data_IF_737861507060
#
_entry.id   IF_737861507060
#
_cell.length_a   1.000
_cell.length_b   1.000
_cell.length_c   1.000
_cell.angle_alpha   90.00
_cell.angle_beta   90.00
_cell.angle_gamma   90.00
#
_symmetry.space_group_name_H-M   'P 1'
#
loop_
_entity.id
_entity.type
_entity.pdbx_description
1 polymer ?
#
# COMPACT_ATOMS: atom_id res chain seq x y z
N UNK A 1 7.68 8.08 -35.06
CA UNK A 1 7.54 9.25 -33.74
C UNK A 1 6.44 9.51 -32.95
N UNK A 2 5.12 9.67 -33.47
CA UNK A 2 4.48 9.47 -33.03
C UNK A 2 4.12 8.54 -31.56
N UNK A 3 4.46 7.18 -32.02
CA UNK A 3 4.54 5.96 -31.11
C UNK A 3 4.84 6.38 -29.62
N UNK A 4 6.30 7.19 -29.53
CA UNK A 4 7.31 7.37 -28.78
C UNK A 4 6.38 8.77 -27.78
N UNK A 5 6.05 9.37 -28.96
CA UNK A 5 5.10 10.65 -27.73
C UNK A 5 3.93 10.29 -27.13
N UNK A 6 2.95 9.00 -27.92
CA UNK A 6 1.65 8.41 -27.27
C UNK A 6 2.11 7.75 -26.57
N UNK A 7 3.62 7.14 -25.90
CA UNK A 7 4.57 6.37 -24.37
C UNK A 7 4.10 7.54 -23.27
N UNK A 8 4.94 8.44 -24.11
CA UNK A 8 5.58 9.69 -22.92
C UNK A 8 4.00 10.18 -22.20
N UNK A 9 3.14 10.68 -23.48
CA UNK A 9 1.86 11.16 -23.36
C UNK A 9 0.93 10.07 -21.76
N UNK A 10 1.53 8.68 -21.72
CA UNK A 10 0.54 7.57 -21.21
C UNK A 10 1.33 7.95 -19.78
N UNK A 11 2.53 8.38 -20.01
CA UNK A 11 3.87 8.31 -18.44
C UNK A 11 3.24 9.24 -17.95
N UNK A 12 3.03 10.66 -18.35
CA UNK A 12 2.76 11.97 -17.88
C UNK A 12 1.62 11.92 -17.58
N UNK A 13 0.40 11.34 -17.97
CA UNK A 13 -0.91 11.03 -17.75
C UNK A 13 -1.06 9.82 -16.29
N UNK A 14 -0.06 8.99 -16.52
CA UNK A 14 0.28 8.31 -15.19
C UNK A 14 1.17 8.73 -14.07
N UNK A 15 1.62 9.71 -14.54
CA UNK A 15 2.51 10.48 -13.37
C UNK A 15 1.33 11.92 -12.85
N UNK A 16 0.53 12.37 -13.46
CA UNK A 16 -0.60 13.12 -13.28
C UNK A 16 -1.70 12.64 -12.73
N UNK A 17 -1.90 11.17 -12.77
CA UNK A 17 -2.90 10.00 -11.83
C UNK A 17 -2.56 10.01 -10.50
N UNK A 18 -0.92 9.76 -10.86
CA UNK A 18 0.04 9.47 -9.65
C UNK A 18 0.23 11.02 -8.99
N UNK A 19 0.07 12.38 -9.07
CA UNK A 19 0.03 13.40 -8.55
C UNK A 19 -1.66 13.83 -7.80
N UNK A 20 -2.64 13.34 -8.82
CA UNK A 20 -3.96 13.21 -8.31
C UNK A 20 -4.16 12.60 -7.19
N UNK A 21 -3.57 11.03 -7.38
CA UNK A 21 -3.80 10.22 -6.56
C UNK A 21 -2.77 10.48 -5.21
N UNK A 22 -1.26 11.12 -5.50
CA UNK A 22 -0.50 11.38 -4.66
C UNK A 22 -1.17 12.45 -3.69
N UNK A 23 -2.09 13.23 -4.62
CA UNK A 23 -2.57 14.76 -3.17
C UNK A 23 -3.62 14.52 -2.68
N UNK A 24 -4.34 13.09 -2.63
CA UNK A 24 -5.24 12.21 -1.62
C UNK A 24 -4.16 11.64 -1.06
N UNK A 25 -2.82 10.81 -1.24
CA UNK A 25 -2.35 10.15 -1.16
C UNK A 25 -1.48 10.65 0.28
N UNK A 26 -1.09 11.75 0.06
CA UNK A 26 -0.24 12.35 0.96
C UNK A 26 -1.35 12.94 1.58
N UNK A 27 -2.39 13.63 1.58
CA UNK A 27 -3.33 13.50 2.47
C UNK A 27 -4.05 13.00 3.35
N UNK A 28 -3.94 11.22 2.74
CA UNK A 28 -4.52 10.34 3.17
C UNK A 28 -3.29 10.08 4.45
N UNK A 29 -2.01 9.84 4.08
CA UNK A 29 -0.69 9.03 4.87
C UNK A 29 -0.48 10.42 5.88
N UNK A 30 -1.57 11.78 5.78
CA UNK A 30 -0.96 12.77 6.75
C UNK A 30 -2.08 12.54 7.97
N UNK A 31 -3.57 11.96 7.45
CA UNK A 31 -4.51 11.61 7.85
C UNK A 31 -4.58 10.13 8.81
N UNK A 32 -3.84 9.19 8.16
CA UNK A 32 -3.92 7.82 8.75
C UNK A 32 -3.04 8.02 10.02
N UNK A 33 -1.97 9.32 10.19
CA UNK A 33 -0.90 9.22 11.19
C UNK A 33 -1.34 10.03 12.34
N UNK A 34 -2.67 10.47 12.56
CA UNK A 34 -3.38 11.44 13.14
C UNK A 34 -4.93 11.01 14.06
N UNK A 35 -5.85 10.39 13.00
CA UNK A 35 -6.92 10.13 13.62
C UNK A 35 -7.90 9.37 12.70
N UNK A 36 -7.90 7.55 12.49
CA UNK A 36 -8.35 7.10 11.75
C UNK A 36 -9.97 6.98 11.47
N UNK A 37 -10.24 7.45 12.77
CA UNK A 37 -12.04 7.63 13.31
C UNK A 37 -12.32 8.57 12.85
N UNK A 38 -11.52 10.11 12.06
CA UNK A 38 -12.22 11.31 11.88
C UNK A 38 -12.19 10.82 10.14
N UNK A 39 -11.07 10.08 9.43
CA UNK A 39 -11.00 10.04 8.14
C UNK A 39 -12.13 9.24 7.85
N UNK A 40 -13.28 8.31 8.69
CA UNK A 40 -14.62 7.88 8.42
C UNK A 40 -15.46 9.13 8.22
N UNK A 41 -15.29 10.00 9.24
CA UNK A 41 -16.16 10.85 9.54
C UNK A 41 -16.15 12.12 8.08
N UNK A 42 -14.87 12.35 7.81
CA UNK A 42 -14.79 13.22 6.65
C UNK A 42 -14.80 12.65 5.25
N UNK A 43 -14.56 11.54 4.71
CA UNK A 43 -14.75 10.76 3.77
C UNK A 43 -16.47 10.48 3.30
N UNK A 44 -16.77 10.14 4.65
CA UNK A 44 -18.04 9.63 4.53
C UNK A 44 -18.41 7.96 4.20
N UNK A 45 -18.84 7.69 5.21
CA UNK A 45 -19.32 5.73 5.20
C UNK A 45 -19.21 5.86 3.37
N UNK A 46 -20.48 5.98 3.02
CA UNK A 46 -20.98 5.94 1.99
C UNK A 46 -20.03 6.27 0.25
N UNK A 47 -18.61 6.83 0.55
CA UNK A 47 -17.84 7.08 -0.48
C UNK A 47 -16.87 6.64 -0.29
N UNK A 48 -16.53 5.17 0.59
CA UNK A 48 -15.61 4.26 0.75
C UNK A 48 -15.66 3.47 -0.91
N UNK A 49 -14.77 3.49 -1.92
CA UNK A 49 -14.79 2.40 -2.74
C UNK A 49 -15.12 1.16 -2.41
N UNK A 50 -15.68 0.34 -2.82
CA UNK A 50 -16.07 -1.06 -2.62
C UNK A 50 -15.09 -1.93 -2.82
N UNK A 51 -14.75 -2.43 -1.56
CA UNK A 51 -13.47 -4.04 -1.33
C UNK A 51 -12.08 -2.74 -0.93
N UNK A 52 -11.98 -1.87 -1.03
CA UNK A 52 -10.92 -1.51 -0.52
C UNK A 52 -10.64 -1.30 0.98
N UNK A 53 -9.51 -1.36 1.36
CA UNK A 53 -8.51 -1.11 2.93
C UNK A 53 -7.97 -0.51 3.25
N UNK A 54 -8.15 1.09 3.88
CA UNK A 54 -6.88 2.34 3.91
C UNK A 54 -6.45 1.97 5.81
N UNK A 55 -5.43 0.93 5.61
CA UNK A 55 -4.69 0.79 7.15
C UNK A 55 -3.30 1.07 7.18
N UNK A 56 -2.96 1.99 8.54
CA UNK A 56 -2.11 2.71 8.54
C UNK A 56 -0.91 1.78 8.88
N UNK A 57 0.23 1.95 8.73
CA UNK A 57 1.63 1.18 9.41
C UNK A 57 2.02 1.34 10.45
N UNK A 58 2.21 0.94 11.62
CA UNK A 58 3.01 1.04 13.29
C UNK A 58 4.38 1.13 12.18
N UNK A 59 4.71 2.07 12.98
CA UNK A 59 6.48 2.77 13.59
C UNK A 59 7.22 1.50 14.33
N UNK A 60 7.71 1.02 13.60
CA UNK A 60 8.89 0.18 14.96
C UNK A 60 10.37 0.87 14.96
N UNK A 61 10.46 2.29 15.33
CA UNK A 61 11.93 3.11 15.09
C UNK A 61 12.53 3.01 13.80
N UNK A 62 12.28 4.59 13.71
CA UNK A 62 12.72 4.80 12.26
C UNK A 62 12.61 4.31 11.27
N UNK A 63 11.37 3.18 11.39
CA UNK A 63 10.32 2.43 9.75
C UNK A 63 9.42 3.28 9.10
N UNK A 64 9.49 4.77 9.02
CA UNK A 64 8.70 5.45 8.92
C UNK A 64 8.91 5.47 6.70
N UNK A 65 10.38 5.47 6.72
CA UNK A 65 10.65 5.40 5.52
C UNK A 65 10.17 4.20 4.82
N UNK A 66 10.43 3.03 5.49
CA UNK A 66 9.92 1.66 4.72
C UNK A 66 8.26 1.93 4.68
N UNK A 67 7.49 2.42 5.53
CA UNK A 67 6.02 2.47 5.88
C UNK A 67 5.47 3.27 4.32
N UNK A 68 6.21 4.58 4.26
CA UNK A 68 5.63 5.02 3.07
C UNK A 68 5.94 4.55 1.84
N UNK A 69 6.93 3.75 1.58
CA UNK A 69 6.66 2.86 0.30
C UNK A 69 6.26 1.87 0.42
N UNK A 70 5.80 1.28 1.72
CA UNK A 70 5.23 0.41 1.04
C UNK A 70 3.82 0.43 1.26
N UNK A 71 3.30 1.60 1.99
CA UNK A 71 2.09 2.35 1.44
C UNK A 71 2.13 2.85 -0.28
N UNK A 72 2.87 3.11 -0.72
CA UNK A 72 2.82 3.77 -2.08
C UNK A 72 2.58 2.33 -2.94
N UNK A 73 3.50 1.49 -3.01
CA UNK A 73 3.51 -0.01 -3.30
C UNK A 73 1.94 -0.80 -3.49
N UNK A 74 1.65 -0.47 -2.16
CA UNK A 74 0.16 -1.29 -1.93
C UNK A 74 -0.89 -0.76 -2.81
N UNK A 75 -0.86 0.89 -3.16
CA UNK A 75 -1.94 1.47 -4.15
C UNK A 75 -1.93 1.29 -5.13
N UNK A 76 -0.24 1.30 -5.54
CA UNK A 76 0.06 0.47 -7.21
C UNK A 76 -0.69 -1.01 -7.36
N UNK A 77 -2.16 -0.44 -7.70
CA UNK A 77 -3.13 -1.35 -8.34
C UNK A 77 -2.63 -2.40 -8.86
N UNK A 78 -1.56 -2.09 -9.74
CA UNK A 78 -1.14 -3.30 -10.89
C UNK A 78 -0.06 -4.22 -9.50
N UNK A 79 0.72 -3.51 -9.38
CA UNK A 79 1.54 -4.14 -8.44
C UNK A 79 0.93 -4.90 -7.11
N UNK A 80 -0.03 -4.86 -6.56
CA UNK A 80 -0.51 -5.22 -5.23
C UNK A 80 -1.44 -6.50 -5.47
N UNK A 81 -2.24 -6.48 -7.29
CA UNK A 81 -2.53 -7.18 -7.33
C UNK A 81 -1.46 -8.77 -7.69
N UNK A 82 -0.98 -8.41 -8.54
CA UNK A 82 0.47 -9.42 -8.61
C UNK A 82 1.25 -9.68 -7.84
N UNK A 83 1.11 -9.08 -6.56
CA UNK A 83 1.72 -10.09 -5.07
C UNK A 83 0.65 -10.44 -4.09
N UNK A 84 -0.49 -10.41 -4.60
CA UNK A 84 -1.69 -11.25 -4.03
C UNK A 84 -1.84 -12.26 -4.86
N UNK A 85 -1.74 -12.23 -5.83
CA UNK A 85 -1.53 -13.30 -7.01
C UNK A 85 -0.70 -14.42 -6.64
N UNK A 86 0.76 -13.85 -6.09
CA UNK A 86 1.88 -14.71 -6.07
C UNK A 86 1.67 -15.45 -4.94
N UNK A 87 1.15 -14.69 -3.52
CA UNK A 87 0.57 -15.53 -2.07
C UNK A 87 -0.50 -16.48 -2.16
N UNK A 88 -1.73 -15.93 -3.32
CA UNK A 88 -2.47 -16.91 -3.77
C UNK A 88 -2.12 -18.74 -4.24
N UNK A 89 -0.66 -18.08 -4.90
CA UNK A 89 -0.21 -19.65 -5.91
C UNK A 89 0.78 -20.36 -4.88
N UNK A 90 1.95 -19.31 -4.02
CA UNK A 90 2.62 -20.04 -3.64
C UNK A 90 2.04 -19.82 -1.86
N UNK A 91 1.47 -21.34 -1.39
CA UNK A 91 1.46 -21.52 -0.06
C UNK A 91 1.99 -22.01 0.72
N UNK A 92 3.14 -22.66 0.16
CA UNK A 92 4.61 -23.51 1.29
C UNK A 92 5.81 -23.37 0.71
N UNK A 93 5.88 -22.23 0.52
CA UNK A 93 7.67 -21.38 -0.11
C UNK A 93 8.03 -21.19 1.32
N UNK A 94 9.68 -21.28 1.29
CA UNK A 94 10.73 -20.64 1.79
C UNK A 94 10.08 -19.16 2.13
N UNK A 95 10.56 -18.70 3.54
CA UNK A 95 10.78 -17.53 4.06
C UNK A 95 11.22 -16.42 3.19
N UNK A 96 11.05 -15.21 2.81
CA UNK A 96 11.87 -14.27 1.90
C UNK A 96 11.18 -13.09 2.07
N UNK A 97 11.75 -11.94 1.74
CA UNK A 97 11.34 -10.67 1.91
C UNK A 97 9.61 -10.52 1.14
N UNK A 98 10.18 -11.13 -0.21
CA UNK A 98 8.31 -11.00 -0.94
C UNK A 98 7.31 -11.80 -0.50
N UNK A 99 7.79 -12.70 0.28
CA UNK A 99 6.35 -13.68 1.00
C UNK A 99 6.58 -12.88 2.44
N UNK A 100 6.82 -12.05 2.67
CA UNK A 100 6.62 -11.25 3.73
C UNK A 100 5.90 -9.90 3.76
N UNK A 101 6.08 -9.14 2.53
CA UNK A 101 5.27 -8.43 1.87
C UNK A 101 3.73 -9.09 1.14
N UNK A 102 3.91 -9.83 0.88
CA UNK A 102 2.61 -11.14 0.10
C UNK A 102 1.97 -11.14 1.56
N UNK A 103 2.52 -11.64 2.44
CA UNK A 103 1.40 -11.85 3.61
C UNK A 103 0.77 -10.34 3.95
N UNK A 104 1.78 -9.54 4.20
CA UNK A 104 1.39 -8.07 4.56
C UNK A 104 0.14 -6.98 3.81
N UNK A 105 0.32 -7.26 2.65
CA UNK A 105 -0.55 -7.08 1.87
C UNK A 105 -1.97 -7.86 1.84
N UNK A 106 -1.89 -9.34 1.97
CA UNK A 106 -3.17 -10.36 1.83
C UNK A 106 -3.90 -9.46 3.38
N UNK A 107 -2.88 -9.62 4.36
CA UNK A 107 -3.23 -9.12 5.80
C UNK A 107 -4.46 -7.57 5.77
N UNK A 108 -3.77 -6.64 4.50
CA UNK A 108 -4.28 -5.44 5.06
C UNK A 108 -6.19 -6.00 3.34
N UNK A 109 -5.54 -6.47 2.43
CA UNK A 109 -6.86 -6.79 1.83
C UNK A 109 -7.87 -7.12 2.24
N UNK A 110 -7.51 -8.07 3.55
CA UNK A 110 -8.78 -9.28 3.54
C UNK A 110 -9.17 -8.74 5.64
N UNK A 111 -9.19 -7.67 5.45
CA UNK A 111 -9.36 -7.06 6.89
C UNK A 111 -11.00 -6.81 6.88
N UNK A 112 -11.91 -6.94 7.85
CA UNK A 112 -13.05 -6.41 7.87
C UNK A 112 -13.61 -5.45 8.32
N UNK A 113 -12.64 -4.30 8.69
CA UNK A 113 -13.22 -2.89 8.90
C UNK A 113 -12.07 -1.98 7.49
N UNK A 114 -12.95 -1.07 7.10
CA UNK A 114 -12.75 -0.30 5.73
C UNK A 114 -11.20 0.42 6.39
N UNK A 115 -11.10 0.68 7.50
CA UNK A 115 -9.61 1.48 8.54
C UNK A 115 -9.27 0.88 9.68
N UNK A 116 -8.20 1.14 9.52
CA UNK A 116 -7.41 0.78 10.72
C UNK A 116 -5.40 1.15 10.81
N UNK A 117 -5.02 0.29 11.72
CA UNK A 117 -4.03 -0.10 11.76
C UNK A 117 -3.27 -1.30 11.91
N UNK A 118 -2.58 -1.45 11.18
CA UNK A 118 -1.41 -2.76 11.05
C UNK A 118 0.16 -2.82 11.49
N UNK A 119 0.13 -3.61 12.13
CA UNK A 119 2.04 -3.51 12.60
C UNK A 119 2.82 -4.66 11.48
N UNK A 120 3.40 -3.99 10.73
CA UNK A 120 4.26 -5.07 9.91
C UNK A 120 5.46 -5.71 10.46
N UNK A 121 5.25 -6.23 11.68
CA UNK A 121 6.64 -6.69 12.22
C UNK A 121 7.53 -8.16 11.65
N UNK A 122 6.64 -8.64 10.92
CA UNK A 122 7.17 -9.90 9.96
C UNK A 122 8.04 -9.43 9.27
N UNK A 123 7.89 -8.12 8.21
CA UNK A 123 8.01 -7.69 7.20
C UNK A 123 9.18 -6.70 7.57
N UNK A 124 9.04 -6.22 8.98
CA UNK A 124 10.30 -5.48 9.22
C UNK A 124 11.35 -6.13 9.91
N UNK A 125 11.17 -7.07 10.32
CA UNK A 125 12.09 -8.49 10.83
C UNK A 125 12.94 -8.77 10.02
N UNK A 126 11.97 -8.99 8.82
CA UNK A 126 13.03 -9.42 7.65
C UNK A 126 13.80 -8.57 6.88
N UNK A 127 12.99 -7.25 6.66
CA UNK A 127 13.83 -6.47 5.93
C UNK A 127 14.85 -6.30 6.48
N UNK A 128 15.00 -6.42 8.40
CA UNK A 128 16.51 -5.69 8.64
C UNK A 128 17.42 -7.03 8.81
N UNK A 129 17.31 -8.42 8.63
CA UNK A 129 17.64 -9.57 8.31
C UNK A 129 18.71 -9.48 7.19
N UNK A 130 17.72 -8.98 5.36
CA UNK A 130 18.45 -9.15 4.67
C UNK A 130 19.68 -7.63 4.64
N UNK A 131 19.24 -6.68 5.51
CA UNK A 131 20.21 -5.67 5.44
C UNK A 131 21.94 -6.02 6.19
N UNK A 132 21.91 -7.00 6.96
CA UNK A 132 23.18 -7.05 7.43
C UNK A 132 23.82 -8.67 6.95
#
# INVERSE_FOLDING_TARGET
MQEKINKCANIVNYIQFHKTCITEYLSTIIIIGANISQLERDIGSDQFPPNEHYFGLVNFGNTCYSNSVLQALYFCRPFREKVLEYKARNKRTKETLLTCLADLFYSIATQKKKVGSIAPKKFIARLRKEKG
#
